data_IF_016557947988
#
_entry.id   IF_016557947988
#
_cell.length_a   1.000
_cell.length_b   1.000
_cell.length_c   1.000
_cell.angle_alpha   90.00
_cell.angle_beta   90.00
_cell.angle_gamma   90.00
#
_symmetry.space_group_name_H-M   'P 1'
#
loop_
_entity.id
_entity.type
_entity.pdbx_description
1 polymer ?
#
# COMPACT_ATOMS: atom_id res chain seq x y z
N UNK A 1 10.90 -13.96 4.87
CA UNK A 1 11.43 -12.92 4.88
C UNK A 1 10.87 -11.66 5.53
N UNK A 2 11.47 -10.60 6.28
CA UNK A 2 10.80 -9.82 7.24
C UNK A 2 10.35 -8.59 5.90
N UNK A 3 9.62 -7.28 6.37
CA UNK A 3 9.01 -6.82 5.70
C UNK A 3 9.78 -5.59 6.12
N UNK A 4 10.14 -4.36 5.38
CA UNK A 4 10.90 -3.15 6.17
C UNK A 4 10.18 -1.92 6.97
N UNK A 5 10.33 -1.35 8.14
CA UNK A 5 9.53 -0.49 8.55
C UNK A 5 8.51 0.39 7.76
N UNK A 6 9.13 1.09 6.58
CA UNK A 6 8.41 1.66 5.89
C UNK A 6 7.47 0.71 5.17
N UNK A 7 7.86 -0.26 4.86
CA UNK A 7 6.54 -1.33 4.34
C UNK A 7 5.54 -1.40 5.14
N UNK A 8 5.96 -1.56 6.60
CA UNK A 8 4.97 -2.37 7.91
C UNK A 8 4.09 -0.96 7.69
N UNK A 9 4.67 0.42 7.67
CA UNK A 9 3.87 1.76 8.25
C UNK A 9 2.65 1.66 7.54
N UNK A 10 3.07 1.49 6.20
CA UNK A 10 2.12 1.53 4.77
C UNK A 10 0.54 0.81 5.04
N UNK A 11 1.60 -0.38 5.48
CA UNK A 11 0.52 -1.80 5.16
C UNK A 11 -0.45 -1.84 6.34
N UNK A 12 0.41 -1.07 7.84
CA UNK A 12 -0.63 -1.07 9.16
C UNK A 12 -1.63 0.07 8.26
N UNK A 13 -1.34 1.03 8.23
CA UNK A 13 -2.55 1.85 7.30
C UNK A 13 -3.66 1.09 6.58
N UNK A 14 -3.27 0.48 5.65
CA UNK A 14 -4.03 -0.18 4.66
C UNK A 14 -5.04 -1.20 5.53
N UNK A 15 -4.68 -1.61 6.51
CA UNK A 15 -4.81 -2.54 7.45
C UNK A 15 -6.14 -1.76 7.93
N UNK A 16 -5.89 -0.40 8.48
CA UNK A 16 -7.19 -0.03 9.31
C UNK A 16 -8.19 0.49 8.32
N UNK A 17 -7.81 0.44 6.95
CA UNK A 17 -9.07 0.71 6.13
C UNK A 17 -8.62 1.70 5.04
N UNK A 18 -7.30 1.77 5.25
CA UNK A 18 -7.18 2.65 4.10
C UNK A 18 -6.45 2.61 2.48
N UNK A 19 -6.18 3.19 1.78
CA UNK A 19 -6.06 3.20 0.52
C UNK A 19 -5.18 3.74 0.06
N UNK A 20 -4.43 3.73 -1.49
CA UNK A 20 -3.40 4.38 -2.27
C UNK A 20 -4.27 4.53 -3.68
N UNK A 21 -4.18 5.75 -3.82
CA UNK A 21 -4.53 6.58 -4.82
C UNK A 21 -3.45 6.59 -6.02
N UNK A 22 -3.34 6.42 -7.26
CA UNK A 22 -2.44 6.32 -8.04
C UNK A 22 -2.87 7.71 -9.70
N UNK A 23 -1.73 7.59 -10.10
CA UNK A 23 -2.01 8.79 -11.03
C UNK A 23 -1.43 8.22 -12.30
N UNK A 24 -2.04 7.95 -13.60
CA UNK A 24 -1.28 7.89 -14.72
C UNK A 24 -1.29 8.70 -15.60
N UNK A 25 -0.14 8.22 -16.66
CA UNK A 25 0.53 9.34 -17.94
C UNK A 25 -0.92 9.22 -18.70
N UNK A 26 -0.76 9.12 -19.70
CA UNK A 26 -0.92 9.16 -21.19
C UNK A 26 -0.88 7.55 -22.11
N UNK A 27 -0.05 7.17 -21.36
CA UNK A 27 0.16 5.42 -21.59
C UNK A 27 0.17 4.30 -20.52
N UNK A 28 -1.01 5.00 -19.94
CA UNK A 28 -1.59 4.10 -18.64
C UNK A 28 -0.57 3.33 -17.66
N UNK A 29 0.54 4.45 -17.91
CA UNK A 29 1.52 3.88 -16.77
C UNK A 29 1.35 4.78 -15.01
N UNK A 30 1.16 4.19 -14.12
CA UNK A 30 1.36 4.66 -12.93
C UNK A 30 2.71 5.46 -12.38
N UNK A 31 2.51 6.82 -12.39
CA UNK A 31 3.84 7.65 -12.42
C UNK A 31 3.46 8.69 -10.84
N UNK A 32 2.36 8.26 -10.06
CA UNK A 32 2.62 8.44 -8.90
C UNK A 32 1.53 7.84 -7.75
N UNK A 33 1.93 7.50 -6.55
CA UNK A 33 1.17 7.02 -6.08
C UNK A 33 1.28 7.64 -4.49
N UNK A 34 -0.21 7.95 -4.15
CA UNK A 34 -0.10 8.26 -2.55
C UNK A 34 -1.26 7.65 -1.59
N UNK A 35 -0.19 7.17 -0.32
CA UNK A 35 -1.51 6.41 0.83
C UNK A 35 -2.07 7.57 1.46
N UNK A 36 -3.22 7.47 1.50
CA UNK A 36 -4.41 7.72 2.55
C UNK A 36 -5.04 7.03 3.58
N UNK A 37 -5.32 7.81 4.39
CA UNK A 37 -6.04 7.04 5.52
C UNK A 37 -7.45 6.69 5.22
N UNK A 38 -8.29 5.89 6.08
CA UNK A 38 -9.82 5.67 6.25
C UNK A 38 -10.58 6.43 5.90
N UNK A 39 -10.08 7.85 6.79
CA UNK A 39 -10.71 9.06 6.71
C UNK A 39 -10.54 10.54 5.47
N UNK A 40 -9.18 9.37 4.71
CA UNK A 40 -8.94 10.61 3.51
C UNK A 40 -7.69 11.06 3.63
N UNK A 41 -7.31 11.37 4.63
CA UNK A 41 -6.37 12.29 4.81
C UNK A 41 -5.12 11.65 4.36
N UNK A 42 -3.82 12.33 3.75
CA UNK A 42 -2.72 12.03 3.70
C UNK A 42 -1.71 11.63 4.42
N UNK A 43 -0.90 10.11 4.02
CA UNK A 43 -0.49 10.20 5.06
C UNK A 43 1.38 9.74 3.85
N UNK A 44 2.06 10.50 4.62
CA UNK A 44 3.62 10.27 4.09
C UNK A 44 4.39 8.82 4.31
N UNK A 45 5.56 8.85 3.64
CA UNK A 45 5.76 7.74 3.51
C UNK A 45 5.90 6.76 2.26
N UNK A 46 5.04 6.45 1.57
CA UNK A 46 4.76 6.24 0.41
C UNK A 46 5.45 6.54 -0.83
N UNK A 47 6.71 6.26 -0.71
CA UNK A 47 6.88 6.44 -2.94
C UNK A 47 6.56 5.31 -3.88
N UNK A 48 6.73 5.58 -4.81
CA UNK A 48 6.38 5.05 -6.33
C UNK A 48 7.13 3.40 -5.87
N UNK A 49 8.38 3.79 -5.65
CA UNK A 49 9.48 2.11 -5.66
C UNK A 49 8.62 1.58 -4.41
N UNK A 50 8.04 2.13 -3.44
CA UNK A 50 7.85 1.52 -2.55
C UNK A 50 6.57 0.68 -2.65
N UNK A 51 5.49 1.65 -3.60
CA UNK A 51 4.21 1.22 -4.44
C UNK A 51 4.49 0.02 -5.05
N UNK A 52 5.50 -0.04 -6.07
CA UNK A 52 5.72 -1.14 -6.93
C UNK A 52 6.36 -2.30 -6.06
N UNK A 53 7.41 -1.98 -5.36
CA UNK A 53 7.74 -3.33 -4.36
C UNK A 53 6.40 -4.20 -3.75
N UNK A 54 5.66 -3.43 -3.05
CA UNK A 54 4.39 -3.79 -2.14
C UNK A 54 3.24 -4.53 -3.45
N UNK A 55 2.98 -3.98 -4.30
CA UNK A 55 2.12 -4.49 -5.46
C UNK A 55 2.85 -5.93 -6.12
N UNK A 56 4.23 -5.61 -6.71
CA UNK A 56 4.99 -6.85 -6.76
C UNK A 56 4.92 -7.88 -6.02
N UNK A 57 4.89 -7.38 -4.88
CA UNK A 57 5.05 -9.02 -3.71
C UNK A 57 3.25 -9.32 -3.30
N UNK A 58 2.31 -8.70 -3.79
CA UNK A 58 0.90 -9.11 -3.90
C UNK A 58 0.66 -8.96 -2.90
N UNK A 59 0.87 -7.87 -1.89
CA UNK A 59 0.68 -7.19 -0.81
C UNK A 59 -0.59 -6.31 -0.40
N UNK A 60 -0.70 -5.36 -2.18
CA UNK A 60 -1.71 -4.57 -2.24
C UNK A 60 -2.01 -4.75 -3.57
N UNK A 61 -3.06 -4.67 -4.06
CA UNK A 61 -4.02 -4.57 -5.50
C UNK A 61 -5.29 -3.90 -5.40
N UNK A 62 -5.52 -3.80 -6.66
CA UNK A 62 -6.94 -3.00 -7.01
C UNK A 62 -7.20 -3.75 -8.28
N UNK A 63 -8.97 -3.73 -8.26
CA UNK A 63 -9.94 -4.36 -8.47
C UNK A 63 -10.84 -3.00 -9.39
N UNK A 64 -10.92 -3.37 -10.90
CA UNK A 64 -11.71 -2.92 -11.65
C UNK A 64 -11.83 -1.56 -11.56
N UNK A 65 -9.92 -0.98 -11.29
CA UNK A 65 -9.75 0.42 -11.27
C UNK A 65 -9.71 1.07 -10.17
N UNK A 66 -10.12 0.80 -9.29
CA UNK A 66 -10.29 0.95 -7.71
C UNK A 66 -8.97 1.23 -7.37
N UNK A 67 -9.17 2.02 -5.97
CA UNK A 67 -7.97 2.31 -5.08
C UNK A 67 -7.39 1.22 -4.81
N UNK A 68 -6.12 0.91 -4.49
CA UNK A 68 -5.25 -0.06 -3.98
C UNK A 68 -5.38 -0.37 -3.19
N UNK A 69 -5.79 -1.23 -2.42
CA UNK A 69 -6.19 -1.56 -0.88
C UNK A 69 -5.36 -2.82 -0.60
N UNK A 70 -4.76 -3.50 0.73
CA UNK A 70 -4.40 -4.26 1.23
C UNK A 70 -4.56 -5.85 1.04
N UNK A 71 -4.34 -6.34 0.45
CA UNK A 71 -4.42 -8.10 -0.14
C UNK A 71 -4.47 -9.10 1.50
N UNK A 72 -5.50 -10.13 1.80
CA UNK A 72 -5.54 -10.76 2.08
C UNK A 72 -3.71 -11.43 2.46
N UNK A 73 -2.99 -11.71 1.58
CA UNK A 73 -1.03 -11.87 1.83
C UNK A 73 -0.71 -10.90 2.85
N UNK A 74 -0.95 -9.36 2.45
CA UNK A 74 -0.47 -8.35 2.98
C UNK A 74 -0.87 -8.09 4.29
N UNK A 75 -2.50 -8.21 4.18
CA UNK A 75 -2.81 -8.46 5.88
C UNK A 75 -2.12 -9.43 6.46
N UNK A 76 -1.64 -10.58 6.26
CA UNK A 76 -1.18 -11.57 7.01
C UNK A 76 0.59 -11.40 6.93
N UNK A 77 1.10 -10.31 6.31
CA UNK A 77 2.18 -10.04 6.72
C UNK A 77 2.21 -9.05 7.82
N UNK A 78 1.73 -8.00 7.97
CA UNK A 78 1.55 -7.06 8.51
C UNK A 78 1.63 -7.60 10.17
N UNK A 79 0.55 -8.49 10.45
CA UNK A 79 0.21 -9.00 11.39
C UNK A 79 0.98 -10.36 11.71
N UNK A 80 1.61 -10.69 11.06
CA UNK A 80 2.88 -11.46 11.56
C UNK A 80 4.60 -11.14 12.19
N UNK A 81 4.24 -9.33 11.86
CA UNK A 81 5.35 -8.93 12.39
C UNK A 81 5.44 -8.59 13.98
N UNK A 82 6.60 -9.21 14.39
CA UNK A 82 6.97 -8.76 15.96
C UNK A 82 6.54 -7.55 16.85
N UNK A 83 6.75 -6.83 15.69
CA UNK A 83 6.71 -5.01 16.48
C UNK A 83 5.07 -4.47 16.24
N UNK A 84 4.78 -5.03 15.46
CA UNK A 84 2.84 -4.82 15.03
C UNK A 84 1.98 -4.64 16.15
N UNK A 85 2.11 -3.31 16.66
CA UNK A 85 1.60 -3.12 17.47
C UNK A 85 0.46 -2.18 17.39
#
# INVERSE_FOLDING_TARGET
MDISKAEQRVLHLLAQGGRVLVEKDERNRIIHATCVTREGWHSPGLDLALFRKLRRRGYIASSGGAPYRITRLGTRRVRSQPDNR
#
